data_IF_150661810616
#
_entry.id   IF_150661810616
#
_cell.length_a   1.000
_cell.length_b   1.000
_cell.length_c   1.000
_cell.angle_alpha   90.00
_cell.angle_beta   90.00
_cell.angle_gamma   90.00
#
_symmetry.space_group_name_H-M   'P 1'
#
loop_
_entity.id
_entity.type
_entity.pdbx_description
1 polymer ?
#
# COMPACT_ATOMS: atom_id res chain seq x y z
N UNK A 1 8.15 -0.84 -18.81
CA UNK A 1 6.67 0.25 -19.04
C UNK A 1 6.30 0.01 -17.76
N UNK A 2 5.83 1.48 -17.51
CA UNK A 2 5.58 1.67 -15.78
C UNK A 2 4.11 2.31 -16.04
N UNK A 3 3.28 1.80 -14.49
CA UNK A 3 2.38 2.27 -14.29
C UNK A 3 2.35 4.16 -14.39
N UNK A 4 1.34 4.88 -14.67
CA UNK A 4 1.26 6.29 -15.36
C UNK A 4 0.05 6.71 -15.20
N UNK A 5 -0.24 6.53 -13.54
CA UNK A 5 -1.50 7.43 -12.81
C UNK A 5 -0.81 8.84 -12.87
N UNK A 6 -2.01 9.93 -13.44
CA UNK A 6 -2.20 11.34 -13.15
C UNK A 6 -2.78 11.29 -11.45
N UNK A 7 -1.75 11.73 -10.63
CA UNK A 7 -2.11 11.55 -9.35
C UNK A 7 -2.85 13.23 -8.65
N UNK A 8 -2.51 13.86 -9.85
CA UNK A 8 -2.33 15.87 -9.88
C UNK A 8 -0.89 15.98 -8.67
N UNK A 9 -1.13 16.98 -7.85
CA UNK A 9 0.16 17.60 -7.19
C UNK A 9 -0.04 16.38 -5.68
N UNK A 10 0.89 15.44 -6.02
CA UNK A 10 1.67 14.96 -4.58
C UNK A 10 3.27 14.81 -4.75
N UNK A 11 3.58 13.94 -3.79
CA UNK A 11 4.67 13.59 -3.31
C UNK A 11 4.92 12.59 -4.63
N UNK A 12 6.62 12.12 -4.31
CA UNK A 12 6.68 10.96 -5.41
C UNK A 12 6.57 9.74 -4.39
N UNK A 13 7.14 10.39 -2.49
CA UNK A 13 6.08 9.01 -1.59
C UNK A 13 5.07 8.67 -1.52
N UNK A 14 3.83 9.98 -1.69
CA UNK A 14 2.60 9.63 -1.80
C UNK A 14 1.98 8.84 -2.82
N UNK A 15 2.78 8.86 -4.03
CA UNK A 15 2.43 8.65 -5.26
C UNK A 15 3.06 6.86 -5.47
N UNK A 16 3.73 6.63 -5.01
CA UNK A 16 4.14 5.38 -4.64
C UNK A 16 3.19 4.54 -3.68
N UNK A 17 2.79 4.84 -2.76
CA UNK A 17 1.90 4.74 -1.19
C UNK A 17 0.61 4.25 -2.04
N UNK A 18 0.45 5.36 -2.89
CA UNK A 18 -1.30 5.26 -3.62
C UNK A 18 -0.71 4.26 -4.66
N UNK A 19 0.30 3.43 -5.44
CA UNK A 19 0.51 2.38 -6.25
C UNK A 19 0.12 1.26 -5.51
N UNK A 20 0.88 0.74 -4.23
CA UNK A 20 0.46 0.00 -3.23
C UNK A 20 -1.15 -0.03 -2.76
N UNK A 21 -1.59 0.88 -2.15
CA UNK A 21 -2.95 0.37 -2.02
C UNK A 21 -3.77 0.32 -3.12
N UNK A 22 -3.76 0.78 -4.64
CA UNK A 22 -4.33 0.69 -5.56
C UNK A 22 -3.99 -1.22 -5.83
N UNK A 23 -2.81 -1.66 -5.73
CA UNK A 23 -2.72 -3.09 -6.14
C UNK A 23 -3.23 -3.97 -5.01
N UNK A 24 -3.33 -3.47 -3.46
CA UNK A 24 -3.85 -4.11 -2.79
C UNK A 24 -5.54 -4.09 -2.46
N UNK A 25 -5.89 -3.11 -3.48
CA UNK A 25 -7.36 -2.90 -3.54
C UNK A 25 -7.90 -4.07 -4.80
N UNK A 26 -7.08 -4.15 -5.53
CA UNK A 26 -7.31 -5.17 -6.81
C UNK A 26 -6.64 -6.46 -5.97
N UNK A 27 -5.69 -7.17 -5.38
CA UNK A 27 -5.51 -8.55 -5.07
C UNK A 27 -6.70 -8.85 -4.41
N UNK A 28 -6.92 -7.85 -3.12
CA UNK A 28 -8.56 -8.00 -2.29
C UNK A 28 -9.61 -8.28 -3.25
N UNK A 29 -9.99 -7.49 -4.03
CA UNK A 29 -11.26 -7.64 -5.14
C UNK A 29 -11.04 -8.96 -5.90
N UNK A 30 -9.83 -9.52 -6.34
CA UNK A 30 -9.43 -10.80 -6.34
C UNK A 30 -9.44 -12.23 -6.20
N UNK A 31 -9.31 -11.77 -4.62
CA UNK A 31 -9.42 -13.08 -3.77
C UNK A 31 -7.93 -14.01 -3.67
N UNK A 32 -7.23 -12.94 -4.34
CA UNK A 32 -5.77 -13.73 -4.95
C UNK A 32 -4.96 -13.85 -3.43
N UNK A 33 -4.38 -14.52 -2.85
CA UNK A 33 -3.43 -14.48 -1.90
C UNK A 33 -1.70 -15.38 -1.95
N UNK A 34 -1.14 -14.88 -1.15
CA UNK A 34 0.43 -14.86 -1.72
C UNK A 34 1.11 -14.28 -2.99
N UNK A 35 0.61 -12.89 -2.93
CA UNK A 35 0.75 -12.06 -4.00
C UNK A 35 2.26 -11.37 -3.48
N UNK A 36 3.18 -11.29 -3.84
CA UNK A 36 4.60 -10.26 -3.49
C UNK A 36 4.09 -9.33 -4.20
N UNK A 37 4.67 -8.00 -3.56
CA UNK A 37 4.34 -6.51 -4.15
C UNK A 37 5.62 -6.29 -3.70
N UNK A 38 6.16 -5.47 -4.71
CA UNK A 38 7.67 -4.60 -4.92
C UNK A 38 7.53 -3.34 -4.91
N UNK A 39 8.12 -2.71 -4.50
CA UNK A 39 8.59 -1.10 -4.64
C UNK A 39 10.25 -1.47 -4.59
N UNK A 40 10.71 -0.27 -5.38
CA UNK A 40 12.07 0.46 -5.40
C UNK A 40 12.25 1.62 -4.42
N UNK A 41 11.22 1.60 -3.42
CA UNK A 41 11.55 2.73 -2.57
C UNK A 41 11.92 1.88 -1.76
N UNK A 42 12.80 2.15 -0.86
CA UNK A 42 13.18 1.78 0.53
C UNK A 42 12.36 2.68 1.35
N UNK A 43 12.07 3.67 1.56
CA UNK A 43 11.62 4.75 2.24
C UNK A 43 9.89 4.12 2.56
N UNK A 44 9.26 4.16 1.76
CA UNK A 44 8.02 3.36 1.83
C UNK A 44 8.30 2.13 1.84
N UNK A 45 8.65 1.01 2.17
CA UNK A 45 8.58 -0.12 2.65
C UNK A 45 8.58 -0.02 4.32
N UNK A 46 10.08 1.04 5.05
CA UNK A 46 9.91 1.02 6.09
C UNK A 46 8.76 2.06 6.56
N UNK A 47 8.39 2.75 5.83
CA UNK A 47 7.02 3.72 6.57
C UNK A 47 5.88 2.61 6.94
N UNK A 48 5.60 2.00 5.78
CA UNK A 48 4.84 0.83 5.98
C UNK A 48 5.16 -0.47 7.55
N UNK A 49 6.40 -0.60 7.19
CA UNK A 49 6.88 -1.45 8.67
C UNK A 49 7.06 -1.03 9.51
N UNK A 50 7.56 -0.19 10.20
CA UNK A 50 7.56 0.75 11.14
C UNK A 50 6.62 1.20 12.08
N UNK A 51 5.32 1.88 10.97
CA UNK A 51 4.00 2.05 11.57
C UNK A 51 3.20 1.27 12.22
N UNK A 52 3.12 1.49 13.46
CA UNK A 52 2.27 0.78 13.94
C UNK A 52 0.40 1.16 13.50
N UNK A 53 0.20 -0.50 13.37
CA UNK A 53 -1.39 0.10 12.78
C UNK A 53 -2.19 1.13 12.91
N UNK A 54 -2.16 1.31 14.22
CA UNK A 54 -2.89 2.65 14.85
C UNK A 54 -2.34 3.77 14.74
N UNK A 55 -0.93 4.61 14.78
CA UNK A 55 -0.23 5.52 14.77
C UNK A 55 0.63 6.36 13.65
N UNK A 56 0.02 5.80 12.49
CA UNK A 56 0.22 6.83 11.70
C UNK A 56 -0.12 7.79 11.16
N UNK A 57 0.60 9.06 11.16
CA UNK A 57 0.04 10.09 10.90
C UNK A 57 -0.14 10.27 9.19
N UNK A 58 -0.02 9.28 8.89
CA UNK A 58 -0.69 9.47 7.42
C UNK A 58 -1.73 8.24 7.17
N UNK A 59 -2.93 8.92 6.41
CA UNK A 59 -4.31 8.32 6.38
C UNK A 59 -4.20 6.85 5.37
N UNK A 60 -2.90 7.44 4.19
CA UNK A 60 -2.77 6.09 3.40
C UNK A 60 -1.67 5.11 3.86
N UNK A 61 -0.70 5.45 4.45
CA UNK A 61 -0.38 4.41 5.47
C UNK A 61 -1.41 3.20 6.35
N UNK A 62 -2.24 4.13 7.09
CA UNK A 62 -3.36 3.60 8.11
C UNK A 62 -4.31 2.51 7.19
N UNK A 63 -4.62 2.99 5.80
CA UNK A 63 -5.60 2.31 5.73
C UNK A 63 -4.79 1.14 3.98
N UNK A 64 -3.37 1.14 4.07
CA UNK A 64 -2.73 0.09 3.75
C UNK A 64 -3.06 -0.84 4.31
N UNK A 65 -2.53 -0.68 6.10
CA UNK A 65 -2.20 -1.54 6.87
C UNK A 65 -3.36 -2.07 7.09
N UNK A 66 -4.74 -1.48 7.12
CA UNK A 66 -6.41 -2.06 7.51
C UNK A 66 -6.54 -3.13 6.42
N UNK A 67 -5.90 -3.07 4.72
CA UNK A 67 -6.23 -3.71 3.53
C UNK A 67 -5.22 -5.17 3.81
N UNK A 68 -4.11 -4.68 4.60
CA UNK A 68 -3.11 -5.93 4.98
C UNK A 68 -3.89 -6.82 5.91
N UNK A 69 -4.30 -6.42 6.79
CA UNK A 69 -4.74 -6.74 7.79
C UNK A 69 -6.45 -7.99 7.54
N UNK A 70 -7.01 -6.99 6.64
CA UNK A 70 -8.56 -7.65 6.71
C UNK A 70 -7.95 -8.89 5.04
N UNK A 71 -6.65 -9.08 4.47
CA UNK A 71 -6.51 -9.81 3.16
C UNK A 71 -5.90 -10.78 4.27
N UNK A 72 -5.41 -11.05 5.84
CA UNK A 72 -5.08 -11.74 6.34
C UNK A 72 -6.02 -13.09 7.56
N UNK A 73 -7.37 -12.31 7.53
CA UNK A 73 -8.21 -12.36 8.06
C UNK A 73 -9.20 -13.29 7.70
N UNK A 74 -9.09 -13.78 6.39
CA UNK A 74 -10.12 -14.61 5.54
C UNK A 74 -9.59 -15.95 5.83
N UNK A 75 -8.96 -16.51 6.73
CA UNK A 75 -8.25 -17.74 6.97
C UNK A 75 -9.18 -18.31 7.98
#
# INVERSE_FOLDING_TARGET
MGYNRYLGKCSIFDAELRGILDGLAVIHSMRREGVLMQTDSLEVVKAIQDSSFSSSNSALIRRIHHLLLNIWDLG
#
